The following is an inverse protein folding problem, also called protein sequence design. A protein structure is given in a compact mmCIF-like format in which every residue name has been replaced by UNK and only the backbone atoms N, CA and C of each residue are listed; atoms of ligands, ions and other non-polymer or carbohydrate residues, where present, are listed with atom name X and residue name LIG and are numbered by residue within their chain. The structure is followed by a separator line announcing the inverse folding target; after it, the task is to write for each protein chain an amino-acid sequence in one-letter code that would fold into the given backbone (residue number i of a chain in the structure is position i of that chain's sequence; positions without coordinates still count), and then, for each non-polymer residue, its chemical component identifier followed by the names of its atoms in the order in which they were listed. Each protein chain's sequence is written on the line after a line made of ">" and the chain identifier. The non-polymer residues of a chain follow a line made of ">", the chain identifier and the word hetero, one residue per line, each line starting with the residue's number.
data_IF_662200514960
#
_entry.id   IF_662200514960
#
_cell.length_a   1.000
_cell.length_b   1.000
_cell.length_c   1.000
_cell.angle_alpha   90.00
_cell.angle_beta   90.00
_cell.angle_gamma   90.00
#
_symmetry.space_group_name_H-M   'P 1'
#
loop_
_entity.id
_entity.type
_entity.pdbx_description
1 polymer ?
#
# COMPACT_ATOMS: atom_id res chain seq x y z
N UNK A 1 8.68 -14.80 23.45
CA UNK A 1 8.64 -13.24 23.16
C UNK A 1 9.14 -13.92 21.41
N UNK A 2 7.90 -13.27 20.51
CA UNK A 2 7.97 -12.97 19.22
C UNK A 2 8.74 -11.98 18.81
N UNK A 3 9.76 -12.88 17.70
CA UNK A 3 10.91 -11.83 17.45
C UNK A 3 9.87 -10.81 16.56
N UNK A 4 10.25 -9.78 16.22
CA UNK A 4 10.13 -8.51 15.53
C UNK A 4 10.89 -7.93 14.66
N UNK A 5 9.97 -7.19 12.96
CA UNK A 5 11.30 -7.17 12.06
C UNK A 5 11.03 -5.17 12.48
N UNK A 6 12.02 -4.98 12.31
CA UNK A 6 12.12 -3.50 12.90
C UNK A 6 12.27 -2.76 11.40
N UNK A 7 11.74 -1.22 11.06
CA UNK A 7 11.96 -0.43 10.35
C UNK A 7 12.52 1.00 10.87
N UNK A 8 13.77 1.36 10.01
CA UNK A 8 13.83 2.92 10.49
C UNK A 8 13.47 3.25 9.34
N UNK A 9 13.34 4.49 9.25
CA UNK A 9 13.42 5.89 8.55
C UNK A 9 14.33 5.94 7.13
N UNK A 10 15.81 5.30 7.75
CA UNK A 10 16.81 5.67 7.05
C UNK A 10 16.73 4.29 6.32
N UNK A 11 16.19 3.17 6.78
CA UNK A 11 15.86 1.69 5.88
C UNK A 11 14.93 1.92 4.67
N UNK A 12 13.69 2.57 5.39
CA UNK A 12 12.69 3.30 4.71
C UNK A 12 13.54 3.80 3.33
N UNK A 13 13.97 4.74 3.47
CA UNK A 13 14.64 5.28 2.56
C UNK A 13 15.31 4.37 1.20
N UNK A 14 16.16 3.40 1.66
CA UNK A 14 16.98 2.55 1.11
C UNK A 14 15.76 1.48 0.18
N UNK A 15 14.84 1.35 0.99
CA UNK A 15 13.50 0.84 0.65
C UNK A 15 12.80 1.67 -0.76
N UNK A 16 12.66 2.73 -0.51
CA UNK A 16 12.00 3.31 -1.39
C UNK A 16 13.07 3.31 -2.82
N UNK A 17 14.48 3.17 -3.39
CA UNK A 17 14.61 3.89 -3.89
C UNK A 17 15.06 2.46 -4.60
N UNK A 18 15.15 0.88 -4.12
CA UNK A 18 15.10 -0.15 -4.11
C UNK A 18 14.18 -1.19 -5.25
N UNK A 19 12.58 -0.51 -4.36
CA UNK A 19 11.44 -0.46 -4.93
C UNK A 19 11.39 0.41 -6.18
N UNK A 20 11.25 1.69 -6.39
CA UNK A 20 11.36 2.27 -7.80
C UNK A 20 12.32 1.44 -8.52
N UNK A 21 13.78 1.41 -7.97
CA UNK A 21 14.25 0.66 -8.93
C UNK A 21 13.88 -0.36 -10.27
N UNK A 22 13.36 -1.55 -9.19
CA UNK A 22 12.58 -2.98 -9.56
C UNK A 22 11.55 -2.40 -10.48
N UNK A 23 11.05 -1.02 -9.75
CA UNK A 23 9.34 -1.21 -10.74
C UNK A 23 9.79 -0.19 -12.30
N UNK A 24 10.92 0.19 -12.31
CA UNK A 24 11.53 0.86 -13.40
C UNK A 24 11.98 -0.03 -14.17
N UNK A 25 12.83 -1.22 -13.39
CA UNK A 25 13.28 -2.62 -14.64
C UNK A 25 12.05 -3.12 -14.82
N UNK A 26 10.94 -3.20 -14.61
CA UNK A 26 10.00 -4.12 -15.08
C UNK A 26 9.25 -3.37 -16.55
N UNK A 27 9.71 -2.33 -16.56
CA UNK A 27 9.05 -1.65 -18.02
C UNK A 27 7.29 -0.94 -17.66
N UNK A 28 7.28 -1.27 -16.66
CA UNK A 28 5.67 -0.65 -16.00
C UNK A 28 5.87 0.43 -15.98
N UNK A 29 4.71 1.68 -16.20
CA UNK A 29 5.33 2.80 -15.84
C UNK A 29 3.76 3.21 -15.38
N UNK A 30 3.37 3.07 -14.16
CA UNK A 30 2.05 3.95 -13.80
C UNK A 30 1.68 5.27 -14.42
N UNK A 31 0.83 5.36 -14.46
CA UNK A 31 0.30 7.23 -14.84
C UNK A 31 0.17 7.60 -13.75
N UNK A 32 -0.58 6.87 -12.59
CA UNK A 32 -0.76 7.52 -11.13
C UNK A 32 -0.55 6.77 -10.41
N UNK A 33 -0.34 7.04 -8.54
CA UNK A 33 -0.01 6.36 -7.81
C UNK A 33 -0.99 6.83 -6.89
N UNK A 34 -1.94 5.39 -6.31
CA UNK A 34 -3.20 5.20 -5.48
C UNK A 34 -2.46 4.94 -4.07
N UNK A 35 -2.13 5.24 -2.90
CA UNK A 35 -1.92 5.20 -1.58
C UNK A 35 -2.66 5.19 -0.68
N UNK A 36 -2.40 3.50 -0.59
CA UNK A 36 -3.77 3.22 0.90
C UNK A 36 -3.69 3.72 2.29
N UNK A 37 -4.23 4.66 2.34
CA UNK A 37 -4.15 5.18 4.04
C UNK A 37 -3.94 4.41 5.09
N UNK A 38 -3.48 4.55 6.27
CA UNK A 38 -2.78 5.45 6.30
C UNK A 38 -1.43 5.04 5.88
N UNK A 39 -0.67 3.63 6.24
CA UNK A 39 0.77 3.35 6.29
C UNK A 39 0.95 3.13 4.81
N UNK A 40 0.40 2.90 3.85
CA UNK A 40 0.45 3.34 2.24
C UNK A 40 0.66 4.96 1.98
N UNK A 41 0.53 5.76 2.32
CA UNK A 41 0.90 7.41 2.63
C UNK A 41 2.77 7.01 1.83
N UNK A 42 3.31 6.63 2.87
CA UNK A 42 4.91 7.37 2.94
C UNK A 42 5.46 6.27 1.58
N UNK A 43 5.12 5.12 1.31
CA UNK A 43 5.63 4.27 0.18
C UNK A 43 5.06 5.20 -0.56
N UNK A 44 3.71 5.47 -0.84
CA UNK A 44 2.90 6.28 -2.13
C UNK A 44 3.81 7.48 -2.54
N UNK A 45 3.82 8.26 -1.69
CA UNK A 45 4.75 9.47 -1.72
C UNK A 45 6.43 9.10 -1.72
N UNK A 46 6.95 8.25 -1.46
CA UNK A 46 8.39 8.27 -1.32
C UNK A 46 8.54 7.53 -3.15
N UNK A 47 7.83 6.92 -3.43
CA UNK A 47 7.72 5.69 -4.96
C UNK A 47 6.96 7.30 -5.53
N UNK A 48 6.44 8.36 -5.78
CA UNK A 48 6.11 9.24 -6.46
C UNK A 48 7.01 9.96 -6.77
N UNK A 49 8.01 10.47 -6.10
CA UNK A 49 9.28 11.02 -6.41
C UNK A 49 10.44 10.18 -6.97
N UNK A 50 10.18 8.67 -6.35
CA UNK A 50 11.36 7.30 -6.63
C UNK A 50 11.47 7.27 -8.93
N UNK A 51 10.13 7.40 -8.70
CA UNK A 51 9.97 7.12 -10.37
C UNK A 51 9.45 8.27 -11.08
N UNK A 52 8.75 9.27 -10.56
CA UNK A 52 8.80 10.80 -10.99
C UNK A 52 7.49 10.61 -11.91
N UNK A 53 6.23 10.13 -10.83
CA UNK A 53 4.75 10.19 -10.68
C UNK A 53 4.32 11.20 -10.36
N UNK A 54 3.63 12.35 -10.54
CA UNK A 54 2.99 13.13 -9.97
C UNK A 54 1.68 13.05 -9.37
N UNK A 55 0.88 12.29 -10.30
CA UNK A 55 -0.68 12.53 -10.41
C UNK A 55 -0.86 11.29 -8.81
N UNK A 56 -1.49 11.55 -7.80
CA UNK A 56 -1.14 10.58 -6.25
C UNK A 56 -2.89 10.67 -5.92
N UNK A 57 -3.23 9.77 -5.67
CA UNK A 57 -4.71 9.90 -4.97
C UNK A 57 -4.56 9.04 -3.43
N UNK A 58 -5.32 8.79 -2.84
CA UNK A 58 -5.42 8.11 -1.63
C UNK A 58 -7.03 7.25 -2.00
N UNK A 59 -6.86 6.48 -0.99
CA UNK A 59 -8.04 5.49 -0.84
C UNK A 59 -8.09 5.06 0.67
N UNK A 60 -8.92 5.05 1.52
CA UNK A 60 -8.98 4.79 3.40
C UNK A 60 -9.93 3.42 3.08
N UNK A 61 -9.39 2.32 3.82
CA UNK A 61 -9.85 0.82 3.60
C UNK A 61 -10.35 0.94 4.93
N UNK A 62 -10.74 0.38 5.38
CA UNK A 62 -11.26 -0.24 7.34
C UNK A 62 -11.89 -1.10 6.55
N UNK A 63 -11.47 -2.13 8.27
CA UNK A 63 -12.16 -3.09 9.17
C UNK A 63 -13.18 -2.72 9.71
N UNK A 64 -14.22 -1.83 9.22
CA UNK A 64 -15.21 -1.38 10.40
C UNK A 64 -16.01 -1.99 10.95
N UNK A 65 -15.87 -1.96 12.02
CA UNK A 65 -16.45 -2.61 13.23
C UNK A 65 -17.99 -1.58 13.91
N UNK A 66 -19.30 -2.41 13.57
CA UNK A 66 -20.56 -1.71 14.05
C UNK A 66 -20.34 -1.73 15.48
N UNK A 67 -21.25 -1.84 16.18
CA UNK A 67 -20.93 -0.88 17.97
C UNK A 67 -20.40 -1.90 18.53
N UNK A 68 -20.11 -3.24 18.00
CA UNK A 68 -19.45 -4.30 19.00
C UNK A 68 -18.86 -5.31 18.14
N UNK A 69 -18.75 -5.16 16.46
CA UNK A 69 -18.18 -6.31 15.94
C UNK A 69 -17.30 -5.88 14.91
N UNK A 70 -16.35 -6.12 14.74
CA UNK A 70 -15.59 -5.81 13.58
C UNK A 70 -16.06 -6.87 12.12
N UNK A 71 -16.09 -5.57 10.95
CA UNK A 71 -16.67 -6.75 9.93
C UNK A 71 -15.59 -7.31 9.31
N UNK A 72 -16.40 -8.98 8.84
CA UNK A 72 -15.38 -9.95 8.51
C UNK A 72 -14.96 -9.22 7.00
N UNK A 73 -15.04 -8.32 6.14
CA UNK A 73 -14.91 -7.99 5.43
C UNK A 73 -14.46 -6.28 5.29
N UNK A 74 -13.53 -5.89 4.76
CA UNK A 74 -12.44 -4.55 4.53
C UNK A 74 -13.86 -3.24 3.89
N UNK A 75 -13.90 -2.22 4.35
CA UNK A 75 -14.75 -1.19 3.25
C UNK A 75 -13.73 -0.02 2.81
N UNK A 76 -14.43 0.18 1.91
CA UNK A 76 -13.65 1.90 1.00
C UNK A 76 -14.17 2.62 1.58
N UNK A 77 -13.73 3.59 2.78
CA UNK A 77 -14.56 5.57 2.93
C UNK A 77 -14.37 6.04 2.16
N UNK A 78 -15.04 6.87 2.53
CA UNK A 78 -15.25 8.24 1.69
C UNK A 78 -14.14 9.20 1.89
N UNK A 79 -13.48 10.36 1.15
CA UNK A 79 -13.71 10.26 0.10
C UNK A 79 -13.55 9.11 -0.67
N UNK A 80 -13.71 9.00 -1.91
CA UNK A 80 -12.96 8.38 -2.92
C UNK A 80 -12.32 8.68 -4.38
N UNK A 81 -11.21 8.17 -4.91
CA UNK A 81 -10.95 8.93 -6.12
C UNK A 81 -12.23 8.97 -7.04
N UNK A 82 -12.30 9.95 -7.66
CA UNK A 82 -13.16 9.78 -9.03
C UNK A 82 -12.50 8.94 -9.60
N UNK A 83 -13.76 7.81 -10.54
CA UNK A 83 -13.09 6.97 -11.27
C UNK A 83 -13.25 7.20 -12.61
N UNK A 84 -13.83 8.57 -12.36
CA UNK A 84 -13.43 9.39 -14.02
C UNK A 84 -12.30 9.18 -14.45
N UNK A 85 -11.37 9.64 -13.40
CA UNK A 85 -9.79 10.11 -13.63
C UNK A 85 -9.07 8.79 -13.73
N UNK A 86 -9.72 7.91 -13.04
CA UNK A 86 -8.75 6.74 -12.82
C UNK A 86 -8.88 5.46 -14.06
N UNK A 87 -10.06 6.34 -15.17
CA UNK A 87 -10.41 5.17 -16.17
C UNK A 87 -9.74 5.48 -17.28
N UNK A 88 -8.90 4.13 -17.58
CA UNK A 88 -7.87 3.63 -18.65
C UNK A 88 -6.49 3.97 -18.25
N UNK A 89 -6.05 4.29 -16.94
CA UNK A 89 -4.93 4.49 -16.26
C UNK A 89 -4.37 3.40 -16.06
N UNK A 90 -2.77 3.45 -16.05
CA UNK A 90 -1.74 2.34 -15.36
C UNK A 90 -1.62 2.90 -14.11
N UNK A 91 -1.72 1.87 -12.83
CA UNK A 91 -2.27 2.63 -11.56
C UNK A 91 -1.24 1.68 -10.99
N UNK A 92 -0.49 2.34 -10.23
CA UNK A 92 0.68 1.46 -9.13
C UNK A 92 -0.49 1.93 -7.18
N UNK A 93 -1.37 0.59 -7.12
CA UNK A 93 -1.66 1.10 -5.60
C UNK A 93 -0.31 0.78 -4.62
N UNK A 94 0.17 1.67 -3.31
CA UNK A 94 1.03 1.70 -2.23
C UNK A 94 0.24 1.17 -1.06
N UNK A 95 1.19 0.49 -0.25
CA UNK A 95 0.96 0.06 0.98
C UNK A 95 1.85 -0.18 1.53
N UNK A 96 1.85 -0.51 3.09
CA UNK A 96 3.24 -0.49 4.00
C UNK A 96 3.26 -2.19 4.24
N UNK A 97 2.07 -3.13 4.11
CA UNK A 97 2.16 -4.10 4.10
C UNK A 97 1.09 -5.62 3.40
N UNK A 98 1.62 -6.19 2.80
CA UNK A 98 0.66 -6.99 2.16
C UNK A 98 0.36 -8.38 3.30
N UNK A 99 -0.22 -8.18 4.39
CA UNK A 99 -0.79 -9.32 5.20
C UNK A 99 -1.94 -10.56 5.41
N UNK A 100 -3.35 -10.23 5.09
CA UNK A 100 -3.68 -11.25 5.17
C UNK A 100 -4.18 -10.76 3.23
N UNK A 101 -4.09 -9.74 2.88
CA UNK A 101 -4.14 -9.43 1.77
C UNK A 101 -5.44 -8.81 1.23
N UNK A 102 -6.35 -9.36 2.20
CA UNK A 102 -7.90 -8.65 2.02
C UNK A 102 -7.81 -7.44 1.50
N UNK A 103 -7.61 -6.20 2.42
CA UNK A 103 -7.30 -4.83 1.79
C UNK A 103 -6.44 -4.77 0.23
N UNK A 104 -5.82 -5.47 0.11
CA UNK A 104 -5.63 -5.57 -1.55
C UNK A 104 -6.11 -6.14 -2.72
N UNK A 105 -6.80 -7.06 -2.39
CA UNK A 105 -8.34 -7.62 -3.11
C UNK A 105 -9.04 -6.64 -3.50
N UNK A 106 -9.64 -6.33 -1.83
CA UNK A 106 -10.23 -5.13 -1.91
C UNK A 106 -10.29 -3.92 -3.02
N UNK A 107 -9.37 -3.74 -3.01
CA UNK A 107 -8.64 -2.31 -3.91
C UNK A 107 -9.04 -3.07 -5.55
N UNK A 108 -8.62 -4.31 -5.45
CA UNK A 108 -8.26 -4.58 -7.01
C UNK A 108 -9.73 -4.70 -7.47
N UNK A 109 -10.54 -5.14 -6.53
CA UNK A 109 -12.07 -5.33 -7.35
C UNK A 109 -12.22 -4.24 -7.17
N UNK A 110 -12.31 -3.04 -6.50
CA UNK A 110 -12.52 -1.50 -6.84
C UNK A 110 -12.00 -1.02 -8.03
N UNK A 111 -10.94 -1.45 -8.71
CA UNK A 111 -10.11 -0.86 -9.79
C UNK A 111 -10.42 -1.50 -10.94
N UNK A 112 -10.57 -3.10 -10.99
CA UNK A 112 -11.39 -4.09 -12.27
C UNK A 112 -12.19 -3.04 -12.58
N UNK A 113 -11.99 -3.18 -14.13
CA UNK A 113 -12.96 -2.40 -15.13
C UNK A 113 -13.05 -1.43 -15.67
N UNK A 114 -12.14 0.06 -14.31
CA UNK A 114 -11.80 1.58 -14.62
C UNK A 114 -10.66 1.34 -15.17
N UNK A 115 -9.53 1.09 -14.40
CA UNK A 115 -8.08 1.13 -15.14
C UNK A 115 -7.27 0.33 -16.06
N UNK A 116 -6.48 0.48 -16.86
CA UNK A 116 -6.03 -0.47 -17.72
C UNK A 116 -5.63 -1.18 -17.50
N UNK A 117 -4.66 -1.08 -16.37
CA UNK A 117 -3.63 -2.03 -15.51
C UNK A 117 -3.53 -1.97 -13.83
N UNK A 118 -3.05 -2.70 -12.89
CA UNK A 118 -2.99 -2.39 -11.49
C UNK A 118 -2.08 -3.40 -11.24
N UNK A 119 -1.10 -2.93 -10.56
CA UNK A 119 -0.16 -3.31 -10.04
C UNK A 119 0.24 -2.86 -8.08
N UNK A 120 0.34 -3.77 -7.75
CA UNK A 120 0.63 -3.28 -6.45
C UNK A 120 2.32 -3.41 -5.84
N UNK A 121 2.41 -2.54 -4.92
CA UNK A 121 3.82 -2.08 -4.53
C UNK A 121 3.97 -2.34 -2.70
N UNK A 122 4.39 -2.80 -2.15
CA UNK A 122 4.55 -3.44 -0.46
C UNK A 122 6.24 -2.80 -0.10
N UNK A 123 6.52 -2.70 0.99
CA UNK A 123 7.71 -2.60 1.75
C UNK A 123 7.80 -4.31 2.53
N UNK A 124 6.54 -4.56 2.88
CA UNK A 124 6.47 -6.14 3.63
C UNK A 124 5.21 -7.06 2.81
N UNK A 125 5.90 -8.24 2.68
CA UNK A 125 5.06 -9.36 2.16
C UNK A 125 4.74 -10.26 3.32
N UNK A 126 3.31 -10.86 3.92
CA UNK A 126 3.50 -12.20 4.45
C UNK A 126 3.20 -13.29 3.87
N UNK A 127 3.29 -14.49 4.26
CA UNK A 127 3.10 -15.69 3.38
C UNK A 127 2.07 -15.86 2.67
N UNK A 128 1.17 -15.44 4.68
CA UNK A 128 -0.62 -15.31 4.66
C UNK A 128 -1.63 -14.34 3.17
N UNK A 129 -0.54 -13.85 2.71
CA UNK A 129 -1.09 -13.06 1.97
C UNK A 129 -1.79 -13.79 1.05
N UNK A 130 -3.43 -13.48 0.45
CA UNK A 130 -4.22 -14.17 -0.61
C UNK A 130 -3.72 -13.57 -1.88
N UNK A 131 -3.28 -12.21 -1.77
CA UNK A 131 -2.89 -11.23 -3.09
C UNK A 131 -1.60 -11.45 -3.17
N UNK A 132 -0.90 -11.37 -3.91
CA UNK A 132 0.46 -11.61 -3.89
C UNK A 132 1.15 -10.19 -4.43
N UNK A 133 1.49 -9.42 -4.22
CA UNK A 133 2.21 -8.24 -4.73
C UNK A 133 2.82 -7.97 -5.95
N UNK A 134 3.00 -7.06 -6.68
CA UNK A 134 3.72 -7.32 -7.42
C UNK A 134 5.19 -7.40 -7.76
N UNK A 135 5.39 -6.15 -6.73
CA UNK A 135 6.70 -5.44 -6.09
C UNK A 135 6.29 -5.54 -3.97
N UNK A 136 7.32 -6.21 -4.08
CA UNK A 136 7.56 -6.63 -2.54
C UNK A 136 8.96 -6.01 -2.06
N UNK A 137 9.22 -5.70 -0.84
CA UNK A 137 10.62 -5.19 -0.77
C UNK A 137 11.46 -6.13 0.06
N UNK A 138 10.84 -6.79 1.14
CA UNK A 138 10.86 -7.99 1.77
C UNK A 138 9.94 -8.98 1.96
N UNK A 139 10.08 -10.48 2.55
CA UNK A 139 8.82 -11.07 2.63
C UNK A 139 9.48 -11.15 4.32
N UNK A 140 8.44 -11.35 5.50
CA UNK A 140 8.62 -11.53 6.80
C UNK A 140 7.12 -12.18 7.34
N UNK A 141 7.36 -13.32 8.42
CA UNK A 141 6.21 -13.82 8.75
C UNK A 141 6.16 -12.55 10.51
N UNK A 142 6.71 -11.82 10.62
CA UNK A 142 7.15 -11.37 12.04
C UNK A 142 6.11 -10.41 12.10
N UNK A 143 5.68 -9.70 13.08
CA UNK A 143 4.80 -8.46 13.45
C UNK A 143 6.01 -7.64 12.96
N UNK A 144 5.65 -6.22 12.22
CA UNK A 144 6.63 -5.19 12.22
C UNK A 144 6.17 -3.97 12.67
N UNK A 145 7.40 -3.53 13.13
CA UNK A 145 7.65 -2.16 13.53
C UNK A 145 7.91 -0.82 12.59
N UNK A 146 6.91 -0.31 12.39
CA UNK A 146 7.31 1.46 11.19
C UNK A 146 7.60 2.43 12.05
N UNK A 147 8.60 3.01 11.62
CA UNK A 147 9.10 3.38 12.36
C UNK A 147 8.03 5.18 12.69
N UNK A 148 6.89 4.97 11.74
CA UNK A 148 6.08 6.07 11.54
C UNK A 148 4.36 5.95 12.45
N UNK A 149 4.70 3.89 13.32
CA UNK A 149 3.81 4.17 14.53
C UNK A 149 4.16 2.99 15.64
N UNK A 150 5.33 3.10 15.56
CA UNK A 150 5.85 2.49 16.83
C UNK A 150 5.52 2.98 18.12
N UNK A 151 5.39 4.57 17.85
CA UNK A 151 5.25 5.28 19.24
C UNK A 151 4.06 5.55 19.43
N UNK A 152 2.98 4.91 18.84
CA UNK A 152 1.40 5.50 18.85
C UNK A 152 1.37 6.91 18.96
N UNK A 153 -0.20 7.13 19.61
CA UNK A 153 -0.29 8.70 19.45
C UNK A 153 0.22 9.24 20.32
N UNK A 154 1.12 10.92 19.96
CA UNK A 154 1.41 11.90 21.13
C UNK A 154 0.02 11.71 22.11
N UNK A 155 0.84 12.61 23.61
CA UNK A 155 0.07 12.39 24.69
C UNK A 155 0.32 13.74 25.10
N UNK A 156 -0.70 14.79 26.23
CA UNK A 156 -0.62 16.06 26.05
C UNK A 156 -0.71 15.65 27.88
#
# INVERSE_FOLDING_TARGET
>A
MSEREKLSYEEFGVAVRELGKTILLSEFKPDIILSIARGGFLLGAGLGYAIDVKNAFTLSVEFYTGVDERLPMPIVLPPVPNRVDLHGAKVLVADDVADTGETLKLVKDFLTGYVAEVRFAVLYEKPTTIIKPDYAWRTTDKWIEFPWSVQGKVEV
#
